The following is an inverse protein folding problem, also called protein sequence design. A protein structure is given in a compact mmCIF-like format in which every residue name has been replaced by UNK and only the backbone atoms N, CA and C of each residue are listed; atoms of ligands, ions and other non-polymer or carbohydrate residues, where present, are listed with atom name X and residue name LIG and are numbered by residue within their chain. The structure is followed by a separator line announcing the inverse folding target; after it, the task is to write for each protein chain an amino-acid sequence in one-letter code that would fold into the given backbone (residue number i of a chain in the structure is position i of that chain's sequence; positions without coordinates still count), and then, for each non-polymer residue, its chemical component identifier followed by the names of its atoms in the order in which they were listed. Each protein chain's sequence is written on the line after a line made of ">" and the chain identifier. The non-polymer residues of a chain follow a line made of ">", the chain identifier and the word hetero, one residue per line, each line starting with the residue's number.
data_IF_912113562745
#
_entry.id   IF_912113562745
#
_cell.length_a   1.000
_cell.length_b   1.000
_cell.length_c   1.000
_cell.angle_alpha   90.00
_cell.angle_beta   90.00
_cell.angle_gamma   90.00
#
_symmetry.space_group_name_H-M   'P 1'
#
loop_
_entity.id
_entity.type
_entity.pdbx_description
1 polymer ?
#
# COMPACT_ATOMS: atom_id res chain seq x y z
N UNK A 1 -8.36 -7.49 -17.69
CA UNK A 1 -6.79 -6.86 -16.85
C UNK A 1 -6.76 -8.07 -16.68
N UNK A 2 -5.64 -8.79 -16.23
CA UNK A 2 -5.26 -9.83 -15.63
C UNK A 2 -4.59 -9.67 -13.83
N UNK A 3 -5.17 -10.42 -13.42
CA UNK A 3 -5.26 -10.06 -11.48
C UNK A 3 -3.46 -10.29 -11.43
N UNK A 4 -2.78 -9.41 -10.10
CA UNK A 4 -1.63 -9.62 -9.73
C UNK A 4 -0.90 -10.60 -9.34
N UNK A 5 -0.22 -11.68 -10.17
CA UNK A 5 0.49 -13.07 -9.26
C UNK A 5 0.59 -12.54 -7.62
N UNK A 6 0.48 -13.87 -7.08
CA UNK A 6 1.24 -14.09 -5.73
C UNK A 6 2.88 -14.12 -6.02
N UNK A 7 3.34 -13.36 -4.91
CA UNK A 7 5.16 -12.86 -5.05
C UNK A 7 5.43 -11.91 -4.30
N UNK A 8 6.95 -11.27 -4.31
CA UNK A 8 7.55 -10.53 -3.78
C UNK A 8 7.32 -9.39 -4.14
N UNK A 9 7.16 -8.32 -3.72
CA UNK A 9 6.68 -6.92 -4.60
C UNK A 9 7.64 -5.67 -4.10
N UNK A 10 8.49 -4.46 -4.68
CA UNK A 10 8.39 -3.51 -4.05
C UNK A 10 7.57 -3.06 -4.45
N UNK A 11 6.58 -1.91 -3.28
CA UNK A 11 6.10 -0.51 -3.73
C UNK A 11 6.25 0.75 -3.58
N UNK A 12 6.37 1.22 -4.68
CA UNK A 12 7.01 2.80 -4.35
C UNK A 12 5.75 3.93 -4.65
N UNK A 13 5.43 5.09 -4.26
CA UNK A 13 4.79 6.42 -4.14
C UNK A 13 4.98 6.41 -5.67
N UNK A 14 4.14 6.96 -6.46
CA UNK A 14 3.89 7.97 -7.96
C UNK A 14 4.60 9.05 -7.61
N UNK A 15 3.52 9.78 -6.69
CA UNK A 15 3.97 10.83 -5.84
C UNK A 15 5.15 11.55 -5.72
N UNK A 16 5.59 10.51 -4.54
CA UNK A 16 6.83 11.38 -4.02
C UNK A 16 8.04 10.24 -4.40
N UNK A 17 7.79 9.07 -5.20
CA UNK A 17 9.10 8.64 -6.39
C UNK A 17 9.95 8.37 -5.00
N UNK A 18 9.38 7.44 -3.49
CA UNK A 18 9.79 7.08 -2.70
C UNK A 18 9.14 5.29 -2.21
N UNK A 19 10.03 4.61 -1.52
CA UNK A 19 9.36 3.21 -1.31
C UNK A 19 8.68 3.50 -0.08
N UNK A 20 7.85 2.54 -0.26
CA UNK A 20 7.28 2.28 1.24
C UNK A 20 7.32 1.18 1.87
N UNK A 21 7.56 1.53 3.35
CA UNK A 21 7.34 -0.32 4.26
C UNK A 21 7.53 0.11 5.90
N UNK A 22 7.61 -0.82 6.60
CA UNK A 22 7.70 -0.90 8.17
C UNK A 22 8.80 0.19 8.26
N UNK A 23 8.18 1.10 9.38
CA UNK A 23 9.74 2.17 10.36
C UNK A 23 10.50 1.42 10.37
N UNK A 24 11.95 2.10 9.77
CA UNK A 24 13.00 1.49 10.16
C UNK A 24 13.73 1.70 11.18
N UNK A 25 13.13 2.17 12.52
CA UNK A 25 13.14 2.73 13.83
C UNK A 25 12.13 2.49 14.59
N UNK A 26 12.02 1.10 14.80
CA UNK A 26 10.50 0.36 15.74
C UNK A 26 11.10 0.06 17.25
N UNK A 27 9.71 0.75 18.17
CA UNK A 27 9.97 -0.05 19.21
C UNK A 27 10.12 -1.94 19.48
N UNK A 28 10.44 -2.64 20.10
CA UNK A 28 10.46 -4.15 20.93
C UNK A 28 9.07 -4.40 21.24
N UNK A 29 7.77 -3.76 21.44
CA UNK A 29 6.45 -3.90 21.67
C UNK A 29 5.49 -4.61 20.71
N UNK A 30 4.81 -5.44 20.71
CA UNK A 30 4.15 -6.35 20.01
C UNK A 30 2.80 -5.32 19.43
N UNK A 31 3.13 -3.79 19.45
CA UNK A 31 1.74 -3.15 18.94
C UNK A 31 2.07 -3.05 17.70
N UNK A 32 0.87 -2.89 16.80
CA UNK A 32 0.94 -2.68 15.08
C UNK A 32 2.52 -1.83 14.82
N UNK A 33 3.03 -2.05 13.64
CA UNK A 33 4.22 -1.06 13.12
C UNK A 33 3.70 -0.33 11.74
N UNK A 34 4.08 0.94 11.91
CA UNK A 34 3.41 1.61 10.62
C UNK A 34 4.22 1.44 9.59
N UNK A 35 3.61 1.27 8.33
CA UNK A 35 3.77 1.54 7.08
C UNK A 35 3.87 2.90 6.72
N UNK A 36 4.68 2.95 6.24
CA UNK A 36 5.15 4.67 6.23
C UNK A 36 5.97 4.60 5.10
N UNK A 37 5.86 6.08 4.43
CA UNK A 37 7.45 5.77 3.44
C UNK A 37 8.33 6.24 3.82
N UNK A 38 9.46 5.62 3.23
CA UNK A 38 10.74 5.73 3.51
C UNK A 38 11.81 6.58 3.37
N UNK A 39 12.87 6.75 4.39
CA UNK A 39 13.42 7.84 4.17
C UNK A 39 14.70 7.47 2.80
N UNK A 40 15.46 8.94 1.94
CA UNK A 40 16.31 8.16 1.08
C UNK A 40 17.36 7.48 1.72
N UNK A 41 17.77 6.55 1.11
CA UNK A 41 18.80 5.88 1.41
C UNK A 41 18.43 4.59 1.67
N UNK A 42 17.28 4.22 1.97
CA UNK A 42 16.85 3.22 2.72
C UNK A 42 16.72 1.78 1.23
N UNK A 43 17.03 0.67 1.46
CA UNK A 43 16.60 -0.02 0.50
C UNK A 43 15.35 -0.30 0.29
N UNK A 44 14.63 -0.61 -0.27
CA UNK A 44 13.64 -0.90 -0.94
C UNK A 44 13.32 -2.73 -0.17
N UNK A 45 12.31 -2.62 0.75
CA UNK A 45 11.84 -3.46 1.53
C UNK A 45 10.88 -4.07 0.31
N UNK A 46 10.99 -5.50 0.58
CA UNK A 46 9.82 -6.30 -0.31
C UNK A 46 8.31 -6.03 0.53
N UNK A 47 7.17 -6.26 0.11
CA UNK A 47 6.23 -6.79 0.65
C UNK A 47 5.67 -8.42 0.06
N UNK A 48 5.11 -9.17 0.97
CA UNK A 48 4.61 -10.42 0.20
C UNK A 48 3.05 -10.20 -0.30
N UNK A 49 2.83 -10.77 -1.85
CA UNK A 49 1.15 -10.49 -2.19
C UNK A 49 1.00 -11.07 -2.32
N UNK A 50 -0.38 -12.29 -1.29
CA UNK A 50 -0.98 -13.33 -2.13
C UNK A 50 -2.59 -13.61 -1.87
N UNK A 51 -2.71 -13.77 -3.15
CA UNK A 51 -4.09 -13.85 -3.25
C UNK A 51 -4.73 -14.60 -1.95
N UNK A 52 -6.14 -14.22 -1.96
CA UNK A 52 -6.88 -14.47 -0.73
C UNK A 52 -7.97 -13.64 -1.14
N UNK A 53 -9.03 -15.09 -0.75
CA UNK A 53 -10.61 -14.70 -0.67
C UNK A 53 -10.96 -14.20 -2.39
N UNK A 54 -11.36 -13.06 -2.32
CA UNK A 54 -11.93 -12.27 -3.17
C UNK A 54 -10.81 -11.02 -3.59
N UNK A 55 -10.02 -10.71 -2.79
CA UNK A 55 -8.78 -10.05 -3.07
C UNK A 55 -7.35 -10.50 -2.42
N UNK A 56 -6.57 -9.88 -1.69
CA UNK A 56 -5.39 -9.63 -1.46
C UNK A 56 -4.79 -9.83 -0.19
N UNK A 57 -3.70 -10.62 0.85
CA UNK A 57 -3.16 -10.55 1.78
C UNK A 57 -1.87 -9.70 1.32
N UNK A 58 -1.80 -8.51 1.92
CA UNK A 58 -0.55 -7.65 1.66
C UNK A 58 0.24 -8.01 3.07
N UNK A 59 1.63 -8.10 3.14
CA UNK A 59 2.52 -8.58 3.99
C UNK A 59 3.79 -7.61 4.10
N UNK A 60 3.65 -6.88 4.67
CA UNK A 60 5.02 -5.74 5.28
C UNK A 60 5.61 -6.09 6.24
N UNK A 61 7.20 -7.08 6.01
CA UNK A 61 8.14 -7.23 6.81
C UNK A 61 7.39 -8.78 7.32
N UNK A 62 6.94 -9.35 6.63
CA UNK A 62 6.05 -10.74 7.00
C UNK A 62 4.95 -10.51 7.86
N UNK A 63 4.19 -9.52 7.97
CA UNK A 63 2.79 -9.59 9.20
C UNK A 63 2.23 -8.90 8.11
N UNK A 64 0.56 -9.09 7.93
CA UNK A 64 -0.34 -8.57 7.65
C UNK A 64 -0.72 -7.34 7.49
N UNK A 65 -1.15 -6.44 6.47
CA UNK A 65 -1.31 -5.05 7.16
C UNK A 65 -2.71 -4.95 7.15
N UNK A 66 -3.48 -3.88 8.16
CA UNK A 66 -4.52 -3.21 8.02
C UNK A 66 -4.43 -2.04 8.54
N UNK A 67 -5.66 -1.57 8.17
CA UNK A 67 -6.48 -0.17 8.62
C UNK A 67 -6.32 0.06 10.14
N UNK A 68 -5.83 1.10 10.82
CA UNK A 68 -6.66 1.09 12.13
C UNK A 68 -6.48 2.45 12.13
N UNK A 69 -7.02 3.26 12.78
CA UNK A 69 -7.47 5.11 12.63
C UNK A 69 -6.67 5.60 11.79
N UNK A 70 -7.42 5.42 10.45
CA UNK A 70 -7.59 5.69 9.22
C UNK A 70 -6.11 5.41 8.63
N UNK A 71 -4.86 4.81 9.24
CA UNK A 71 -3.47 4.77 8.71
C UNK A 71 -3.28 3.42 8.47
N UNK A 72 -2.15 3.07 7.88
CA UNK A 72 -1.78 1.71 7.47
C UNK A 72 -1.24 0.89 8.17
N UNK A 73 -1.48 -0.18 8.83
CA UNK A 73 -0.49 -0.81 9.55
C UNK A 73 -0.33 -2.12 9.78
N UNK A 74 1.15 -2.38 9.69
CA UNK A 74 1.38 -4.10 9.93
C UNK A 74 1.12 -4.44 11.50
N UNK A 75 0.39 -5.42 11.71
CA UNK A 75 -0.36 -6.43 12.07
C UNK A 75 -0.02 -7.53 12.84
N UNK A 76 1.04 -7.45 14.19
CA UNK A 76 2.20 -8.23 14.45
C UNK A 76 1.13 -9.48 15.59
N UNK A 77 0.16 -8.67 15.92
CA UNK A 77 -1.17 -9.87 16.87
C UNK A 77 -2.34 -9.83 15.91
N UNK A 78 -3.21 -10.69 15.54
CA UNK A 78 -4.32 -10.61 14.93
C UNK A 78 -5.52 -9.37 15.99
N UNK A 79 -5.27 -8.22 16.02
CA UNK A 79 -5.45 -7.39 16.36
C UNK A 79 -5.14 -5.51 16.36
N UNK A 80 -5.98 -5.05 15.52
CA UNK A 80 -7.11 -5.59 14.56
C UNK A 80 -6.79 -6.94 13.53
N UNK A 81 -7.83 -7.18 13.13
CA UNK A 81 -7.56 -8.42 12.19
C UNK A 81 -7.27 -8.08 10.84
N UNK A 82 -6.84 -8.81 10.44
CA UNK A 82 -6.02 -8.82 8.64
C UNK A 82 -6.74 -8.15 7.54
N UNK A 83 -6.44 -6.99 6.88
CA UNK A 83 -7.26 -6.44 6.06
C UNK A 83 -7.17 -7.31 4.75
N UNK A 84 -8.18 -7.86 4.28
CA UNK A 84 -7.87 -7.65 2.81
C UNK A 84 -7.94 -6.45 1.83
N UNK A 85 -6.93 -7.08 0.81
CA UNK A 85 -6.92 -5.56 -0.44
C UNK A 85 -7.52 -5.81 -1.52
N UNK A 86 -8.14 -4.85 -2.06
CA UNK A 86 -8.16 -4.98 -3.88
C UNK A 86 -7.00 -4.06 -4.70
N UNK A 87 -6.61 -4.83 -5.32
CA UNK A 87 -5.09 -4.34 -6.08
C UNK A 87 -5.88 -4.29 -7.69
N UNK A 88 -5.80 -3.23 -8.25
CA UNK A 88 -6.32 -2.91 -9.64
C UNK A 88 -5.26 -1.83 -10.30
N UNK A 89 -4.79 -2.53 -11.42
CA UNK A 89 -3.84 -1.89 -12.28
C UNK A 89 -5.00 -0.38 -12.81
N UNK A 90 -4.44 0.45 -13.20
CA UNK A 90 -4.28 1.42 -13.72
C UNK A 90 -3.61 2.13 -15.11
N UNK A 91 -4.03 1.43 -16.35
CA UNK A 91 -3.16 1.39 -17.36
C UNK A 91 -2.98 2.87 -17.79
N UNK A 92 -3.71 3.70 -18.24
CA UNK A 92 -3.50 5.03 -18.27
C UNK A 92 -2.91 6.04 -17.25
N UNK A 93 -2.08 5.49 -16.56
CA UNK A 93 -1.66 6.24 -15.36
C UNK A 93 0.09 5.88 -15.93
N UNK A 94 0.23 5.01 -16.74
CA UNK A 94 1.85 4.32 -16.86
C UNK A 94 1.52 2.80 -16.45
N UNK A 95 2.91 2.37 -17.03
CA UNK A 95 3.02 0.81 -16.26
C UNK A 95 3.03 0.69 -15.36
N UNK A 96 2.58 -0.71 -14.74
CA UNK A 96 2.84 -1.17 -13.25
C UNK A 96 2.24 -0.34 -12.44
N UNK A 97 1.23 0.78 -12.73
CA UNK A 97 0.65 1.34 -11.98
C UNK A 97 -1.09 0.91 -11.36
N UNK A 98 -1.30 1.09 -9.99
CA UNK A 98 -2.42 0.42 -9.25
C UNK A 98 -2.66 1.32 -8.33
N UNK A 99 -3.75 1.16 -7.70
CA UNK A 99 -4.57 1.91 -6.50
C UNK A 99 -5.11 0.44 -5.55
N UNK A 100 -4.74 0.44 -5.18
CA UNK A 100 -5.21 -0.41 -3.32
C UNK A 100 -5.75 0.11 -2.62
N UNK A 101 -7.10 -0.90 -2.67
CA UNK A 101 -8.33 -0.70 -1.95
C UNK A 101 -8.24 -1.48 -0.71
N UNK A 102 -9.58 -1.13 0.01
CA UNK A 102 -10.49 -2.10 0.65
C UNK A 102 -11.12 -3.10 -0.12
N UNK A 103 -12.31 -3.90 -0.10
CA UNK A 103 -12.98 -5.03 -0.80
C UNK A 103 -14.16 -3.78 -1.68
N UNK A 104 -14.45 -2.97 -0.53
CA UNK A 104 -15.65 -2.57 -1.62
C UNK A 104 -15.13 -1.03 -2.50
N UNK A 105 -13.95 -1.22 -2.85
CA UNK A 105 -13.77 -0.05 -3.95
C UNK A 105 -13.51 1.71 -3.18
N UNK A 106 -13.41 1.34 -2.55
CA UNK A 106 -13.98 3.11 -2.12
C UNK A 106 -12.95 3.97 -1.07
N UNK A 107 -12.71 3.21 -0.13
CA UNK A 107 -11.37 3.68 0.93
C UNK A 107 -9.65 2.58 0.43
N UNK A 108 -8.42 3.54 0.24
CA UNK A 108 -7.52 2.56 0.17
C UNK A 108 -6.13 3.46 0.55
N UNK A 109 -5.27 3.15 -0.11
CA UNK A 109 -4.24 3.54 0.14
C UNK A 109 -3.69 4.93 -0.16
N UNK A 110 -3.29 6.21 0.42
CA UNK A 110 -3.36 7.33 0.08
C UNK A 110 -2.08 7.74 1.10
N UNK A 111 -1.14 8.10 0.16
CA UNK A 111 -0.16 8.78 0.76
C UNK A 111 -0.24 10.21 0.88
N UNK A 112 -0.42 11.02 1.66
CA UNK A 112 -0.92 12.14 2.21
C UNK A 112 0.42 13.23 1.88
N UNK A 113 -0.19 14.51 1.75
CA UNK A 113 0.65 15.26 1.46
C UNK A 113 1.71 16.17 2.19
N UNK A 114 1.54 16.12 3.23
CA UNK A 114 2.09 17.26 3.92
C UNK A 114 2.88 16.66 5.29
N UNK A 115 3.88 15.66 5.13
CA UNK A 115 4.81 15.58 5.67
C UNK A 115 5.63 14.33 4.66
N UNK A 116 7.12 14.76 4.64
CA UNK A 116 7.96 13.69 4.23
C UNK A 116 8.31 12.65 4.84
N UNK A 117 7.65 12.42 6.38
CA UNK A 117 7.99 10.69 6.71
C UNK A 117 6.65 10.18 7.11
N UNK A 118 5.70 10.52 6.25
CA UNK A 118 4.16 10.42 6.50
C UNK A 118 3.77 8.65 6.82
N UNK A 119 3.27 8.15 7.47
CA UNK A 119 2.40 7.24 7.67
C UNK A 119 1.43 7.29 6.47
N UNK A 120 1.26 6.20 5.60
CA UNK A 120 0.07 5.22 4.26
C UNK A 120 -1.19 5.64 5.36
N UNK A 121 -1.84 6.59 4.67
CA UNK A 121 -3.42 6.77 5.10
C UNK A 121 -4.20 5.88 4.47
N UNK A 122 -5.13 5.28 5.43
CA UNK A 122 -6.70 4.60 4.29
C UNK A 122 -7.87 5.15 4.55
N UNK A 123 -7.83 5.96 3.40
CA UNK A 123 -8.85 7.35 2.91
C UNK A 123 -10.26 6.73 2.03
N UNK A 124 -11.60 7.51 2.05
CA UNK A 124 -11.90 7.60 0.55
C UNK A 124 -10.74 8.11 -0.41
N UNK A 125 -10.64 7.15 -1.79
CA UNK A 125 -10.23 7.61 -3.46
C UNK A 125 -10.88 8.77 -3.78
N UNK A 126 -9.95 9.84 -4.09
CA UNK A 126 -10.39 10.94 -4.90
C UNK A 126 -10.36 10.50 -6.37
N UNK A 127 -11.79 10.58 -7.30
CA UNK A 127 -12.04 10.22 -8.70
C UNK A 127 -11.73 11.42 -9.46
N UNK A 128 -11.07 11.71 -10.13
CA UNK A 128 -11.44 12.74 -10.88
C UNK A 128 -12.42 12.01 -12.66
N UNK A 129 -13.34 13.53 -12.49
CA UNK A 129 -14.08 13.04 -13.86
C UNK A 129 -13.53 13.10 -15.04
N UNK A 130 -13.26 12.13 -15.56
CA UNK A 130 -12.95 11.73 -16.95
C UNK A 130 -13.01 10.14 -17.18
N UNK A 131 -13.03 10.07 -18.34
CA UNK A 131 -12.90 8.67 -19.37
C UNK A 131 -11.68 7.99 -19.91
N UNK A 132 -10.97 7.57 -19.88
CA UNK A 132 -10.97 6.53 -18.21
C UNK A 132 -10.87 7.99 -17.24
N UNK A 133 -11.24 7.51 -15.82
CA UNK A 133 -10.98 7.97 -14.52
C UNK A 133 -9.52 8.01 -14.06
N UNK A 134 -9.61 9.42 -13.63
CA UNK A 134 -8.36 10.02 -13.48
C UNK A 134 -8.00 9.65 -11.74
N UNK A 135 -6.85 8.82 -11.39
CA UNK A 135 -6.66 9.39 -9.61
C UNK A 135 -5.25 10.01 -9.43
N UNK A 136 -5.60 10.81 -8.50
CA UNK A 136 -4.23 11.94 -8.10
C UNK A 136 -2.89 10.81 -7.82
N UNK A 137 -1.74 11.34 -8.12
CA UNK A 137 -0.81 10.67 -8.03
C UNK A 137 -0.19 10.07 -6.47
N UNK A 138 -0.99 10.61 -5.30
CA UNK A 138 -0.76 10.02 -4.02
C UNK A 138 -1.61 8.66 -3.69
N UNK A 139 -2.35 8.39 -4.54
CA UNK A 139 -3.71 7.42 -4.70
C UNK A 139 -2.76 6.47 -4.83
N UNK A 140 -1.80 6.25 -6.34
CA UNK A 140 -0.94 5.38 -7.22
C UNK A 140 0.08 5.19 -6.84
N UNK A 141 0.14 3.74 -6.91
CA UNK A 141 0.76 3.05 -6.31
C UNK A 141 2.01 2.24 -7.49
N UNK A 142 3.48 2.34 -7.52
CA UNK A 142 4.12 1.48 -8.65
C UNK A 142 4.27 -0.12 -7.57
N UNK A 143 3.63 -0.98 -8.49
CA UNK A 143 4.24 -2.56 -7.80
C UNK A 143 4.99 -3.17 -8.82
N UNK A 144 6.46 -3.61 -8.32
CA UNK A 144 7.07 -3.83 -9.08
C UNK A 144 7.72 -5.82 -8.37
N UNK A 145 8.23 -6.84 -9.32
CA UNK A 145 8.67 -7.79 -8.95
C UNK A 145 9.58 -7.52 -7.93
N UNK A 146 10.03 -7.97 -6.48
CA UNK A 146 11.24 -8.06 -6.29
C UNK A 146 12.60 -9.01 -6.70
N UNK A 147 13.23 -8.81 -6.93
CA UNK A 147 14.51 -9.96 -7.64
C UNK A 147 15.65 -9.48 -6.98
#
# INVERSE_FOLDING_TARGET
>A
MAPLPDGRYIIQSVSAKKFIGRSPREDLSLNPKRVMLLPEGIRAPFFEVKSSGSGYKILAGGNPTAEFDRSLWAILLDRPPAEEWKIQAIPQSGPNRYIITKPNGFEGWVLPLDDPETQIAVRPLIIGPSEPPFYPPNQLWEIRPYN
#
